data_IF_411247734775
#
_entry.id   IF_411247734775
#
_cell.length_a   1.000
_cell.length_b   1.000
_cell.length_c   1.000
_cell.angle_alpha   90.00
_cell.angle_beta   90.00
_cell.angle_gamma   90.00
#
_symmetry.space_group_name_H-M   'P 1'
#
loop_
_entity.id
_entity.type
_entity.pdbx_description
1 polymer ?
#
# COMPACT_ATOMS: atom_id res chain seq x y z
N UNK A 1 15.60 -16.51 -10.82
CA UNK A 1 16.71 -16.38 -11.48
C UNK A 1 17.73 -15.50 -10.53
N UNK A 2 19.35 -15.95 -10.50
CA UNK A 2 20.29 -15.38 -8.98
C UNK A 2 19.67 -14.09 -9.34
N UNK A 3 19.70 -13.49 -7.60
CA UNK A 3 19.47 -12.94 -7.10
C UNK A 3 17.99 -12.12 -7.14
N UNK A 4 16.99 -13.00 -7.66
CA UNK A 4 15.44 -12.27 -7.45
C UNK A 4 15.34 -12.25 -6.15
N UNK A 5 14.92 -11.45 -5.33
CA UNK A 5 13.98 -11.14 -4.15
C UNK A 5 12.93 -12.48 -3.90
N UNK A 6 12.00 -12.44 -2.67
CA UNK A 6 10.83 -13.58 -2.54
C UNK A 6 9.77 -12.60 -3.53
N UNK A 7 9.86 -11.38 -3.06
CA UNK A 7 8.95 -10.76 -3.44
C UNK A 7 8.59 -10.69 -5.24
N UNK A 8 9.71 -10.37 -5.74
CA UNK A 8 9.92 -10.83 -7.12
C UNK A 8 9.61 -12.10 -7.65
N UNK A 9 9.98 -13.08 -7.09
CA UNK A 9 9.48 -14.27 -7.96
C UNK A 9 8.50 -14.44 -7.55
N UNK A 10 7.35 -13.83 -6.05
CA UNK A 10 6.05 -14.31 -5.79
C UNK A 10 5.55 -13.27 -7.34
N UNK A 11 5.68 -12.25 -7.41
CA UNK A 11 5.10 -11.26 -8.30
C UNK A 11 4.48 -12.41 -10.02
N UNK A 12 6.10 -12.97 -10.41
CA UNK A 12 6.24 -13.14 -11.04
C UNK A 12 5.40 -14.69 -11.77
N UNK A 13 5.33 -15.28 -9.80
CA UNK A 13 4.55 -16.65 -10.19
C UNK A 13 2.78 -16.31 -10.66
N UNK A 14 2.49 -15.25 -9.91
CA UNK A 14 1.18 -14.41 -10.53
C UNK A 14 0.96 -14.20 -11.39
N UNK A 15 2.02 -13.21 -12.58
CA UNK A 15 2.22 -12.82 -13.72
C UNK A 15 1.55 -14.05 -14.82
N UNK A 16 2.64 -15.74 -14.50
CA UNK A 16 2.54 -16.88 -15.18
C UNK A 16 0.93 -17.50 -15.11
N UNK A 17 0.67 -17.68 -13.65
CA UNK A 17 -0.81 -17.76 -13.34
C UNK A 17 -1.91 -17.14 -14.18
N UNK A 18 -2.03 -15.75 -13.93
CA UNK A 18 -2.59 -14.97 -14.76
C UNK A 18 -2.45 -15.00 -16.45
N UNK A 19 -1.52 -15.09 -16.85
CA UNK A 19 -1.42 -16.10 -18.07
C UNK A 19 -1.80 -17.01 -18.58
N UNK A 20 -1.95 -17.78 -18.10
CA UNK A 20 -2.05 -19.23 -17.51
C UNK A 20 -3.48 -19.13 -17.73
N UNK A 21 -4.45 -18.58 -16.96
CA UNK A 21 -5.44 -18.52 -16.74
C UNK A 21 -6.25 -17.71 -18.39
N UNK A 22 -5.69 -16.65 -18.71
CA UNK A 22 -5.92 -16.23 -19.82
C UNK A 22 -6.20 -16.78 -21.04
N UNK A 23 -5.06 -17.84 -21.81
CA UNK A 23 -4.56 -19.01 -22.33
C UNK A 23 -5.70 -20.07 -22.05
N UNK A 24 -6.27 -20.16 -21.13
CA UNK A 24 -6.97 -21.60 -21.00
C UNK A 24 -8.41 -21.16 -21.12
N UNK A 25 -9.21 -20.09 -20.64
CA UNK A 25 -10.43 -19.45 -20.87
C UNK A 25 -10.36 -18.69 -22.41
N UNK A 26 -9.44 -18.85 -22.96
CA UNK A 26 -9.56 -17.99 -24.52
C UNK A 26 -10.34 -16.67 -24.63
N UNK A 27 -10.45 -16.46 -25.74
CA UNK A 27 -11.06 -15.20 -25.69
C UNK A 27 -12.73 -14.40 -25.13
N UNK A 28 -13.32 -15.76 -24.39
CA UNK A 28 -14.50 -16.09 -24.21
C UNK A 28 -14.55 -14.98 -22.89
N UNK A 29 -13.17 -14.94 -22.38
CA UNK A 29 -13.10 -14.46 -20.32
C UNK A 29 -11.87 -13.51 -20.75
N UNK A 30 -12.13 -12.57 -20.60
CA UNK A 30 -10.75 -11.34 -20.13
C UNK A 30 -10.41 -11.39 -19.00
N UNK A 31 -9.03 -12.13 -18.77
CA UNK A 31 -8.69 -12.26 -17.32
C UNK A 31 -7.30 -10.95 -16.84
N UNK A 32 -8.12 -10.21 -15.90
CA UNK A 32 -7.42 -8.71 -15.48
C UNK A 32 -6.56 -9.17 -13.99
N UNK A 33 -5.44 -8.41 -14.15
CA UNK A 33 -4.49 -8.63 -12.96
C UNK A 33 -4.46 -7.33 -12.14
N UNK A 34 -4.78 -7.68 -11.06
CA UNK A 34 -5.16 -5.80 -10.19
C UNK A 34 -3.99 -5.43 -9.08
N UNK A 35 -2.90 -4.85 -9.32
CA UNK A 35 -2.37 -4.60 -8.36
C UNK A 35 -1.71 -3.11 -8.53
N UNK A 36 -1.47 -2.61 -6.87
CA UNK A 36 -0.76 -1.89 -6.89
C UNK A 36 0.55 -1.55 -6.71
N UNK A 37 1.57 -2.69 -7.00
CA UNK A 37 3.22 -2.65 -7.39
C UNK A 37 3.32 -2.13 -8.57
N UNK A 38 3.81 -0.84 -8.97
CA UNK A 38 4.01 -0.23 -10.18
C UNK A 38 4.78 -1.31 -11.04
N UNK A 39 5.67 -2.01 -10.48
CA UNK A 39 6.75 -2.74 -11.36
C UNK A 39 5.66 -4.00 -11.78
N UNK A 40 5.64 -4.72 -11.07
CA UNK A 40 4.63 -5.52 -11.35
C UNK A 40 3.73 -5.38 -12.24
N UNK A 41 2.60 -4.36 -12.33
CA UNK A 41 1.97 -3.80 -13.78
C UNK A 41 2.76 -3.16 -14.48
N UNK A 42 3.78 -2.79 -14.59
CA UNK A 42 4.13 -3.00 -16.15
C UNK A 42 5.19 -3.85 -16.65
N UNK A 43 5.74 -4.81 -15.96
CA UNK A 43 6.29 -6.29 -16.13
C UNK A 43 5.14 -6.94 -17.04
N UNK A 44 4.07 -7.03 -16.37
CA UNK A 44 2.50 -7.95 -16.68
C UNK A 44 1.94 -7.65 -18.27
N UNK A 45 2.26 -6.01 -18.35
CA UNK A 45 1.51 -5.15 -19.45
C UNK A 45 2.64 -5.91 -20.77
N UNK A 46 3.93 -5.71 -20.17
CA UNK A 46 4.84 -6.30 -20.90
C UNK A 46 5.20 -7.64 -21.78
N UNK A 47 4.69 -8.36 -20.49
CA UNK A 47 4.53 -9.98 -20.56
C UNK A 47 3.08 -10.23 -21.29
N UNK A 48 1.95 -9.33 -21.67
CA UNK A 48 0.70 -9.46 -22.65
C UNK A 48 -0.30 -9.70 -22.01
N UNK A 49 -0.07 -9.57 -20.36
CA UNK A 49 -0.81 -9.59 -18.69
C UNK A 49 -2.07 -8.29 -18.79
N UNK A 50 -3.59 -8.40 -19.16
CA UNK A 50 -3.93 -7.19 -18.43
C UNK A 50 -3.91 -6.38 -17.17
N UNK A 51 -3.48 -5.60 -16.73
CA UNK A 51 -3.01 -5.30 -15.63
C UNK A 51 -3.32 -4.25 -15.24
N UNK A 52 -3.75 -3.81 -14.08
CA UNK A 52 -4.26 -2.33 -13.66
C UNK A 52 -4.53 -2.21 -12.43
N UNK A 53 -4.11 -0.85 -11.88
CA UNK A 53 -4.64 -0.56 -10.21
C UNK A 53 -5.75 -1.03 -9.90
N UNK A 54 -6.26 -1.11 -8.55
CA UNK A 54 -7.38 -1.14 -7.79
C UNK A 54 -8.38 0.42 -8.16
N UNK A 55 -7.71 1.48 -8.07
CA UNK A 55 -7.85 2.48 -8.28
C UNK A 55 -8.62 2.69 -9.60
N UNK A 56 -7.70 2.59 -10.94
CA UNK A 56 -7.97 2.45 -12.31
C UNK A 56 -9.66 1.98 -12.23
N UNK A 57 -9.33 0.29 -11.88
CA UNK A 57 -10.52 -0.64 -11.84
C UNK A 57 -11.96 -0.34 -11.34
N UNK A 58 -11.33 0.35 -10.11
CA UNK A 58 -12.86 0.97 -9.05
C UNK A 58 -13.42 2.03 -10.14
N UNK A 59 -12.88 3.05 -10.65
CA UNK A 59 -13.17 4.14 -11.16
C UNK A 59 -14.03 3.41 -12.64
N UNK A 60 -13.70 2.91 -13.43
CA UNK A 60 -14.33 1.56 -14.07
C UNK A 60 -15.64 1.50 -14.00
N UNK A 61 -15.69 0.65 -12.49
CA UNK A 61 -17.00 0.67 -12.69
C UNK A 61 -18.04 1.38 -12.42
N UNK A 62 -18.09 2.83 -12.48
CA UNK A 62 -18.77 3.70 -12.36
C UNK A 62 -19.80 4.17 -11.37
N UNK A 63 -19.19 3.46 -10.38
CA UNK A 63 -19.82 3.72 -9.14
C UNK A 63 -18.57 4.67 -7.79
N UNK A 64 -18.96 5.70 -7.77
CA UNK A 64 -17.94 6.76 -7.42
C UNK A 64 -17.82 6.25 -5.70
N UNK A 65 -18.79 6.08 -4.98
CA UNK A 65 -19.12 5.33 -3.33
C UNK A 65 -17.71 4.27 -3.01
N UNK A 66 -17.94 3.63 -4.05
CA UNK A 66 -16.36 2.69 -3.89
C UNK A 66 -14.59 3.22 -3.73
N UNK A 67 -14.78 4.37 -4.70
CA UNK A 67 -13.83 5.30 -4.18
C UNK A 67 -13.49 5.96 -2.86
N UNK A 68 -14.75 5.77 -2.46
CA UNK A 68 -14.22 6.57 -0.69
C UNK A 68 -13.94 5.29 0.27
N UNK A 69 -13.97 4.44 -0.10
CA UNK A 69 -13.09 2.67 0.88
C UNK A 69 -11.82 2.90 0.17
N UNK A 70 -11.60 3.12 -0.96
CA UNK A 70 -10.32 3.03 -1.24
C UNK A 70 -9.14 3.86 -0.40
N UNK A 71 -8.06 3.12 0.67
CA UNK A 71 -7.10 3.68 0.85
C UNK A 71 -6.30 4.61 -0.06
N UNK A 72 -6.52 5.91 -0.18
CA UNK A 72 -5.41 6.84 -0.81
C UNK A 72 -4.08 6.45 -0.76
N UNK A 73 -2.85 6.17 -1.74
CA UNK A 73 -1.64 6.02 -1.82
C UNK A 73 -1.02 7.13 -0.56
N UNK A 74 -0.30 7.02 0.22
CA UNK A 74 0.75 8.16 0.97
C UNK A 74 1.17 9.10 -0.70
N UNK A 75 0.59 9.65 -0.92
CA UNK A 75 1.53 10.48 -2.23
C UNK A 75 2.40 10.89 -2.27
N UNK A 76 3.35 10.47 -3.42
CA UNK A 76 4.58 10.34 -3.43
C UNK A 76 4.24 11.46 -4.94
N UNK A 77 3.55 11.76 -5.45
CA UNK A 77 3.27 13.06 -6.19
C UNK A 77 1.99 13.38 -6.81
N UNK A 78 1.78 13.95 -5.83
CA UNK A 78 0.45 15.53 -6.59
C UNK A 78 1.21 17.00 -6.63
N UNK A 79 1.46 16.79 -7.75
CA UNK A 79 1.46 18.14 -8.26
C UNK A 79 0.85 19.12 -7.86
N UNK A 80 0.80 19.97 -6.64
CA UNK A 80 -0.17 21.05 -6.37
C UNK A 80 -0.61 22.23 -7.43
N UNK A 81 -1.71 22.16 -8.23
CA UNK A 81 -2.09 23.42 -8.46
C UNK A 81 -2.21 24.28 -7.17
N UNK A 82 -1.49 25.36 -7.53
CA UNK A 82 -1.45 26.47 -6.43
C UNK A 82 -2.89 27.10 -5.91
N UNK A 83 -3.53 26.22 -5.03
CA UNK A 83 -4.55 27.03 -4.86
C UNK A 83 -3.60 27.94 -3.07
N UNK A 84 -4.10 29.48 -3.10
CA UNK A 84 -3.54 29.84 -2.03
C UNK A 84 -4.47 29.62 -0.94
N UNK A 85 -3.76 29.05 -0.10
CA UNK A 85 -4.48 28.84 1.23
C UNK A 85 -3.65 28.69 2.43
N UNK A 86 -3.62 29.93 3.45
CA UNK A 86 -2.63 30.82 4.56
C UNK A 86 -2.50 29.54 5.23
N UNK A 87 -2.85 28.20 5.05
CA UNK A 87 -2.65 27.22 6.23
C UNK A 87 -1.10 26.68 5.87
N UNK A 88 -0.34 26.98 7.03
CA UNK A 88 1.12 26.34 6.99
C UNK A 88 1.28 24.77 6.31
N UNK A 89 2.14 25.35 5.34
CA UNK A 89 2.27 24.17 4.05
C UNK A 89 2.28 22.96 4.22
N UNK A 90 2.49 22.15 3.48
CA UNK A 90 1.53 20.66 4.01
C UNK A 90 2.88 19.50 4.35
N UNK A 91 3.16 18.83 5.57
CA UNK A 91 3.49 17.76 5.67
C UNK A 91 4.85 18.03 6.87
N UNK A 92 4.71 18.60 7.58
CA UNK A 92 5.37 18.78 9.21
C UNK A 92 5.19 17.70 9.77
N UNK A 93 6.28 16.73 9.48
CA UNK A 93 6.25 15.58 10.28
C UNK A 93 6.09 15.72 11.64
N UNK A 94 4.67 15.56 12.35
CA UNK A 94 4.18 16.49 13.04
C UNK A 94 4.93 14.93 14.90
N UNK A 95 5.35 14.01 14.39
CA UNK A 95 5.44 12.84 15.35
C UNK A 95 7.12 11.73 14.84
N UNK A 96 7.58 11.75 15.77
CA UNK A 96 9.21 11.06 15.44
C UNK A 96 8.37 9.41 15.46
N UNK A 97 9.68 9.14 13.97
CA UNK A 97 9.30 7.86 13.51
C UNK A 97 9.16 6.66 14.39
N UNK A 98 8.60 5.77 14.31
CA UNK A 98 8.71 4.66 15.25
C UNK A 98 9.63 4.18 15.18
N UNK A 99 10.60 3.57 16.05
CA UNK A 99 11.83 2.77 16.55
C UNK A 99 11.76 1.30 15.34
N UNK A 100 12.87 0.89 15.28
CA UNK A 100 13.00 -0.19 13.98
C UNK A 100 12.74 -1.75 15.23
N UNK A 101 12.50 -2.47 14.81
CA UNK A 101 11.65 -4.06 15.13
C UNK A 101 12.59 -4.22 16.22
N UNK A 102 13.74 -4.21 15.61
CA UNK A 102 15.25 -4.88 16.10
C UNK A 102 16.00 -3.76 17.74
N UNK A 103 15.39 -2.61 17.22
CA UNK A 103 15.70 -1.71 18.45
C UNK A 103 14.98 -2.37 19.47
N UNK A 104 13.51 -2.42 19.43
CA UNK A 104 12.58 -2.55 19.87
C UNK A 104 12.66 -3.98 20.79
N UNK A 105 12.84 -5.05 20.22
CA UNK A 105 13.01 -6.10 20.65
C UNK A 105 14.58 -6.00 21.56
N UNK A 106 15.65 -5.99 21.10
CA UNK A 106 16.62 -5.69 22.00
C UNK A 106 16.34 -4.55 23.68
N UNK A 107 15.72 -4.12 23.22
CA UNK A 107 15.31 -2.97 24.26
C UNK A 107 14.46 -3.67 25.42
N UNK A 108 13.10 -4.26 24.75
CA UNK A 108 12.43 -5.01 25.69
C UNK A 108 13.12 -6.43 26.51
N UNK A 109 14.24 -6.97 25.66
CA UNK A 109 14.67 -7.93 26.24
C UNK A 109 15.52 -7.43 27.34
N UNK A 110 16.34 -6.41 27.25
CA UNK A 110 17.34 -5.76 28.01
C UNK A 110 16.29 -5.15 29.29
N UNK A 111 15.21 -5.01 29.07
CA UNK A 111 14.26 -4.11 30.20
C UNK A 111 14.55 -2.85 29.94
N UNK A 112 15.04 -2.21 28.69
CA UNK A 112 14.84 -0.84 28.24
C UNK A 112 13.59 -0.38 28.61
N UNK A 113 12.72 -1.20 27.63
CA UNK A 113 11.69 -0.78 26.99
C UNK A 113 10.36 -1.84 27.65
N UNK A 114 9.25 -1.28 27.98
CA UNK A 114 8.09 -1.66 28.10
C UNK A 114 7.31 -1.81 27.37
N UNK A 115 6.19 -2.70 27.07
CA UNK A 115 5.15 -3.61 26.65
C UNK A 115 4.03 -3.63 27.03
N UNK A 116 3.13 -2.52 27.02
CA UNK A 116 1.81 -2.86 27.48
C UNK A 116 0.38 -2.13 26.64
N UNK A 117 -1.05 -2.43 27.86
CA UNK A 117 -1.81 -1.52 26.59
C UNK A 117 -1.88 -0.51 26.91
N UNK A 118 -1.96 0.61 26.29
CA UNK A 118 -2.21 2.15 26.20
C UNK A 118 -3.39 2.39 26.42
N UNK A 119 -3.90 2.82 27.76
CA UNK A 119 -5.46 3.05 27.85
C UNK A 119 -5.37 5.06 28.09
N UNK A 120 -6.24 5.80 26.98
CA UNK A 120 -6.62 6.80 27.12
C UNK A 120 -7.27 7.34 27.72
N UNK A 121 -7.50 8.59 28.22
CA UNK A 121 -8.37 9.10 29.70
C UNK A 121 -9.53 9.21 28.05
N UNK A 122 -11.04 9.27 28.46
CA UNK A 122 -11.85 9.79 27.51
C UNK A 122 -12.62 11.21 27.54
N UNK A 123 -12.40 12.19 28.63
CA UNK A 123 -12.04 13.45 28.51
C UNK A 123 -10.80 14.14 27.98
N UNK A 124 -9.13 13.43 28.41
CA UNK A 124 -8.61 13.63 27.81
C UNK A 124 -7.55 13.14 27.26
N UNK A 125 -7.22 13.59 26.12
CA UNK A 125 -6.71 12.27 25.37
C UNK A 125 -5.44 12.47 25.16
N UNK A 126 -5.00 13.46 26.03
CA UNK A 126 -3.04 13.58 26.22
C UNK A 126 -2.65 13.18 27.37
N UNK A 127 -4.03 12.53 28.25
CA UNK A 127 -3.39 11.55 29.46
C UNK A 127 -3.76 10.18 29.08
N UNK A 128 -2.38 9.70 29.08
CA UNK A 128 -2.52 7.80 29.61
C UNK A 128 -1.99 7.13 30.21
N UNK A 129 -2.75 6.31 30.93
CA UNK A 129 -2.22 5.80 31.80
C UNK A 129 -2.01 4.07 31.48
N UNK A 130 -0.62 3.81 32.19
CA UNK A 130 0.25 2.20 31.85
C UNK A 130 -0.52 1.24 32.58
#
# INVERSE_FOLDING_TARGET
MAGESPNDRNDRAIRVAARWYQSHLGEAVKVLLITNDRENNRKATEEGVSAETIESYVKSLGHPALLNLLVQPASEDVTMEEVEDMRPSKRKVVYPEHKPMSEITSGLTKGIYHQGKLRVNRYNPVIVDL
#
